data_IF_248117768794
#
_entry.id   IF_248117768794
#
_cell.length_a   1.000
_cell.length_b   1.000
_cell.length_c   1.000
_cell.angle_alpha   90.00
_cell.angle_beta   90.00
_cell.angle_gamma   90.00
#
_symmetry.space_group_name_H-M   'P 1'
#
loop_
_entity.id
_entity.type
_entity.pdbx_description
1 polymer ?
#
# COMPACT_ATOMS: atom_id res chain seq x y z
N UNK A 1 -1.45 -24.11 1.71
CA UNK A 1 0.07 -24.16 1.61
C UNK A 1 0.95 -23.27 1.16
N UNK A 2 1.33 -23.52 -0.43
CA UNK A 2 1.74 -22.25 -0.77
C UNK A 2 1.64 -20.75 -0.99
N UNK A 3 0.17 -20.23 -0.60
CA UNK A 3 0.49 -18.80 -0.45
C UNK A 3 0.69 -18.78 0.64
N UNK A 4 1.37 -19.77 2.10
CA UNK A 4 1.92 -19.22 3.37
C UNK A 4 3.08 -19.32 3.28
N UNK A 5 3.84 -20.23 2.53
CA UNK A 5 5.05 -20.14 2.11
C UNK A 5 5.48 -18.53 1.48
N UNK A 6 4.72 -18.34 0.21
CA UNK A 6 4.71 -17.00 -0.37
C UNK A 6 5.04 -15.84 0.68
N UNK A 7 4.05 -15.55 1.41
CA UNK A 7 4.11 -14.42 2.96
C UNK A 7 5.40 -14.75 3.07
N UNK A 8 6.03 -15.83 3.87
CA UNK A 8 7.01 -16.34 4.79
C UNK A 8 8.74 -15.90 3.74
N UNK A 9 8.73 -16.32 2.21
CA UNK A 9 9.43 -16.02 1.34
C UNK A 9 9.53 -14.53 1.19
N UNK A 10 8.66 -13.72 1.20
CA UNK A 10 8.15 -12.00 1.27
C UNK A 10 8.63 -11.68 2.74
N UNK A 11 8.58 -11.97 3.24
CA UNK A 11 9.05 -11.04 4.84
C UNK A 11 10.46 -11.50 5.07
N UNK A 12 11.04 -12.73 4.85
CA UNK A 12 12.30 -13.19 5.31
C UNK A 12 13.49 -13.21 4.37
N UNK A 13 13.34 -13.11 2.86
CA UNK A 13 14.02 -12.88 1.93
C UNK A 13 15.23 -11.78 1.61
N UNK A 14 15.77 -11.60 1.03
CA UNK A 14 16.80 -10.53 0.60
C UNK A 14 17.15 -10.38 -0.53
N UNK A 15 17.02 -11.47 -1.23
CA UNK A 15 17.34 -11.58 -2.92
C UNK A 15 15.85 -11.23 -3.57
N UNK A 16 16.04 -10.33 -4.35
CA UNK A 16 14.70 -9.83 -4.77
C UNK A 16 14.06 -10.42 -6.23
N UNK A 17 14.52 -11.55 -6.34
CA UNK A 17 14.29 -12.86 -7.53
C UNK A 17 13.36 -13.76 -7.24
N UNK A 18 13.76 -14.19 -5.57
CA UNK A 18 12.86 -14.91 -4.76
C UNK A 18 11.45 -13.99 -4.69
N UNK A 19 11.59 -12.88 -4.02
CA UNK A 19 10.76 -11.85 -3.62
C UNK A 19 9.56 -11.38 -4.80
N UNK A 20 10.13 -11.49 -6.17
CA UNK A 20 9.54 -10.99 -7.10
C UNK A 20 8.59 -12.49 -7.57
N UNK A 21 9.10 -13.48 -7.41
CA UNK A 21 8.71 -14.83 -8.02
C UNK A 21 7.29 -15.31 -6.67
N UNK A 22 7.68 -14.85 -5.80
CA UNK A 22 6.41 -14.98 -4.76
C UNK A 22 5.36 -14.04 -4.55
N UNK A 23 5.52 -12.82 -4.99
CA UNK A 23 4.55 -12.13 -5.71
C UNK A 23 3.78 -12.19 -6.82
N UNK A 24 4.67 -12.11 -7.99
CA UNK A 24 4.01 -13.20 -8.77
C UNK A 24 3.09 -14.35 -8.90
N UNK A 25 3.34 -14.80 -8.22
CA UNK A 25 2.18 -16.39 -7.87
C UNK A 25 1.13 -15.58 -6.87
N UNK A 26 1.55 -14.84 -6.48
CA UNK A 26 0.45 -14.11 -5.08
C UNK A 26 -0.68 -13.58 -6.05
N UNK A 27 0.00 -12.53 -6.87
CA UNK A 27 -1.03 -11.83 -8.56
C UNK A 27 -1.69 -12.60 -9.00
N UNK A 28 -1.06 -13.97 -9.47
CA UNK A 28 -1.47 -14.79 -10.20
C UNK A 28 -3.05 -15.55 -9.61
N UNK A 29 -3.07 -15.89 -8.05
CA UNK A 29 -3.77 -16.22 -7.35
C UNK A 29 -5.16 -15.31 -7.04
N UNK A 30 -4.63 -13.90 -6.75
CA UNK A 30 -5.44 -13.02 -6.67
C UNK A 30 -6.05 -12.54 -8.25
N UNK A 31 -5.81 -13.04 -9.55
CA UNK A 31 -6.44 -13.10 -10.65
C UNK A 31 -7.22 -14.19 -10.89
N UNK A 32 -7.68 -15.34 -10.24
CA UNK A 32 -7.60 -16.74 -10.96
C UNK A 32 -9.00 -16.91 -10.92
N UNK A 33 -9.72 -15.91 -9.86
CA UNK A 33 -11.23 -15.74 -10.20
C UNK A 33 -12.04 -16.75 -9.41
N UNK A 34 -11.23 -17.97 -8.80
CA UNK A 34 -11.79 -19.36 -8.29
C UNK A 34 -11.91 -18.78 -6.76
N UNK A 35 -13.47 -18.87 -6.15
CA UNK A 35 -13.94 -18.85 -5.02
C UNK A 35 -12.91 -19.24 -3.40
N UNK A 36 -12.28 -20.28 -4.06
CA UNK A 36 -11.52 -21.21 -2.55
C UNK A 36 -10.36 -20.45 -2.77
N UNK A 37 -9.86 -19.78 -3.82
CA UNK A 37 -8.82 -19.32 -4.01
C UNK A 37 -8.77 -18.22 -3.31
N UNK A 38 -9.76 -17.07 -3.42
CA UNK A 38 -9.84 -15.71 -3.78
C UNK A 38 -10.04 -15.39 -1.74
N UNK A 39 -10.99 -17.11 -1.45
CA UNK A 39 -11.04 -16.77 0.19
C UNK A 39 -9.73 -17.02 0.86
N UNK A 40 -8.78 -17.69 0.31
CA UNK A 40 -7.37 -17.92 0.72
C UNK A 40 -6.62 -16.36 0.50
N UNK A 41 -6.98 -15.98 -0.84
CA UNK A 41 -5.94 -14.76 -0.13
C UNK A 41 -6.85 -13.49 0.24
N UNK A 42 -7.97 -13.30 0.11
CA UNK A 42 -8.19 -12.64 1.41
C UNK A 42 -8.11 -12.89 2.48
N UNK A 43 -7.92 -13.96 2.99
CA UNK A 43 -7.40 -13.91 4.35
C UNK A 43 -5.93 -13.50 4.56
N UNK A 44 -5.20 -14.18 3.47
CA UNK A 44 -3.62 -13.87 4.06
C UNK A 44 -2.77 -12.79 3.73
N UNK A 45 -4.07 -11.84 2.81
CA UNK A 45 -3.62 -10.46 1.94
C UNK A 45 -2.89 -9.62 3.22
N UNK A 46 -3.49 -9.23 4.32
CA UNK A 46 -2.95 -8.63 5.76
C UNK A 46 -1.29 -8.71 5.85
N UNK A 47 -0.72 -10.13 5.66
CA UNK A 47 0.46 -10.76 6.08
C UNK A 47 0.92 -10.00 5.15
N UNK A 48 0.96 -10.61 3.85
CA UNK A 48 2.03 -10.76 2.22
C UNK A 48 1.86 -9.12 2.51
N UNK A 49 0.96 -8.39 2.39
CA UNK A 49 1.28 -6.83 2.11
C UNK A 49 1.97 -6.00 3.25
N UNK A 50 1.67 -6.31 4.53
CA UNK A 50 2.22 -5.72 5.24
C UNK A 50 4.36 -6.10 5.65
N UNK A 51 4.40 -7.71 5.18
CA UNK A 51 5.75 -8.08 4.57
C UNK A 51 5.85 -7.55 3.47
N UNK A 52 5.68 -7.02 2.67
CA UNK A 52 6.17 -6.16 1.73
C UNK A 52 6.62 -4.87 1.72
N UNK A 53 5.61 -4.17 2.49
CA UNK A 53 5.88 -2.89 3.35
C UNK A 53 7.17 -2.84 4.07
N UNK A 54 7.27 -3.91 4.55
CA UNK A 54 8.34 -3.65 5.73
C UNK A 54 10.04 -4.24 4.54
N UNK A 55 9.57 -4.79 3.62
CA UNK A 55 10.92 -5.10 3.20
C UNK A 55 11.30 -4.44 1.65
N UNK A 56 10.35 -3.58 1.72
CA UNK A 56 10.58 -2.21 0.46
C UNK A 56 12.18 -1.74 0.43
N UNK A 57 12.44 -1.29 1.30
CA UNK A 57 13.61 -1.06 1.57
C UNK A 57 15.08 -1.96 1.06
N UNK A 58 14.55 -3.26 0.92
CA UNK A 58 15.67 -4.21 0.67
C UNK A 58 15.57 -4.41 -0.98
N UNK A 59 14.28 -4.58 -1.73
CA UNK A 59 13.84 -5.29 -2.86
C UNK A 59 12.77 -4.15 -4.23
N UNK A 60 12.69 -3.38 -2.67
CA UNK A 60 11.24 -2.82 -3.38
C UNK A 60 11.37 -1.83 -4.45
N UNK A 61 12.44 -1.71 -5.48
CA UNK A 61 12.76 -0.65 -6.05
C UNK A 61 13.12 -1.69 -7.77
N UNK A 62 13.61 -2.70 -7.47
CA UNK A 62 13.86 -3.88 -8.56
C UNK A 62 12.70 -4.66 -8.84
N UNK A 63 11.88 -4.59 -7.74
CA UNK A 63 10.11 -5.07 -8.19
C UNK A 63 9.64 -4.47 -8.65
N UNK A 64 9.56 -2.98 -8.61
CA UNK A 64 8.57 -2.00 -8.34
C UNK A 64 7.38 -2.71 -9.74
N UNK A 65 7.92 -3.28 -10.71
CA UNK A 65 6.93 -3.35 -11.96
C UNK A 65 6.25 -4.16 -11.55
N UNK A 66 6.07 -5.25 -10.66
CA UNK A 66 5.31 -6.31 -10.03
C UNK A 66 4.62 -6.17 -8.97
N UNK A 67 5.32 -4.83 -8.37
CA UNK A 67 4.57 -4.23 -6.63
C UNK A 67 3.19 -3.47 -7.43
N UNK A 68 4.10 -2.76 -7.80
CA UNK A 68 2.57 -1.37 -8.88
C UNK A 68 1.62 -2.47 -8.77
N UNK A 69 1.28 -3.39 -9.71
CA UNK A 69 0.16 -4.10 -10.12
C UNK A 69 -0.25 -4.92 -9.58
N UNK A 70 0.27 -5.68 -8.23
CA UNK A 70 -0.37 -6.19 -6.86
C UNK A 70 -0.84 -5.52 -6.14
N UNK A 71 -0.60 -4.21 -5.80
CA UNK A 71 -0.98 -3.30 -5.49
C UNK A 71 -2.48 -2.42 -5.67
N UNK A 72 -2.22 -2.31 -7.37
CA UNK A 72 -3.68 -1.48 -8.20
C UNK A 72 -4.24 -2.87 -8.04
N UNK A 73 -4.38 -3.75 -8.33
CA UNK A 73 -5.02 -5.11 -8.09
C UNK A 73 -5.47 -5.28 -7.09
N UNK A 74 -4.89 -5.18 -5.71
CA UNK A 74 -5.41 -5.47 -4.52
C UNK A 74 -6.23 -4.30 -4.02
N UNK A 75 -5.98 -3.02 -4.14
CA UNK A 75 -6.81 -1.71 -4.24
C UNK A 75 -7.88 -1.64 -4.63
N UNK A 76 -8.22 -2.61 -5.57
CA UNK A 76 -9.31 -2.85 -6.65
C UNK A 76 -10.17 -3.86 -6.38
N UNK A 77 -9.76 -5.37 -6.10
CA UNK A 77 -10.78 -5.96 -6.16
C UNK A 77 -10.82 -6.82 -4.58
N UNK A 78 -9.86 -5.89 -3.29
CA UNK A 78 -10.11 -6.40 -2.18
C UNK A 78 -9.63 -5.00 -0.84
N UNK A 79 -10.47 -3.86 -1.66
CA UNK A 79 -10.06 -2.64 -1.29
C UNK A 79 -10.02 -2.42 0.10
N UNK A 80 -11.21 -2.73 0.58
CA UNK A 80 -11.25 -3.09 2.40
C UNK A 80 -10.52 -3.63 3.52
N UNK A 81 -10.12 -4.41 2.55
CA UNK A 81 -8.72 -5.62 3.66
C UNK A 81 -7.42 -4.89 3.31
N UNK A 82 -7.34 -4.84 2.24
CA UNK A 82 -5.92 -3.68 1.96
C UNK A 82 -5.80 -2.36 2.34
N UNK A 83 -7.16 -1.54 2.37
CA UNK A 83 -6.89 -0.14 3.27
C UNK A 83 -6.69 -0.72 5.17
N UNK A 84 -7.64 -1.24 5.22
CA UNK A 84 -7.14 -1.69 6.78
C UNK A 84 -6.16 -2.60 7.12
N UNK A 85 -5.48 -3.26 6.19
CA UNK A 85 -4.11 -3.90 6.44
C UNK A 85 -2.71 -2.50 6.53
N UNK A 86 -2.94 -1.49 5.49
CA UNK A 86 -2.64 -0.32 5.72
C UNK A 86 -2.42 0.88 6.60
N UNK A 87 -3.73 1.10 7.09
CA UNK A 87 -4.21 1.48 8.17
C UNK A 87 -3.95 1.07 9.33
N UNK A 88 -3.34 -0.50 9.87
CA UNK A 88 -3.04 -1.07 10.96
C UNK A 88 -1.92 -1.15 10.71
N UNK A 89 -0.84 -1.14 9.63
CA UNK A 89 0.75 -1.27 9.24
C UNK A 89 1.14 0.20 9.86
N UNK A 90 0.55 1.35 9.20
CA UNK A 90 1.28 2.38 9.42
C UNK A 90 0.85 2.99 10.85
N UNK A 91 -0.01 2.57 11.24
CA UNK A 91 -0.51 2.97 12.92
C UNK A 91 0.15 2.11 14.00
N UNK A 92 0.71 0.69 13.62
CA UNK A 92 1.28 -0.08 14.48
C UNK A 92 2.65 0.86 14.66
N UNK A 93 2.65 1.00 16.14
CA UNK A 93 4.17 1.28 16.73
C UNK A 93 4.95 0.18 16.64
N UNK A 94 6.50 0.21 16.55
CA UNK A 94 7.27 -1.02 16.96
C UNK A 94 7.15 -1.14 18.59
N UNK A 95 5.98 -2.40 18.88
CA UNK A 95 6.39 -2.99 19.82
C UNK A 95 6.59 -3.92 19.67
N UNK A 96 8.02 -3.44 20.28
CA UNK A 96 9.15 -4.56 20.59
C UNK A 96 8.63 -5.58 21.60
N UNK A 97 8.21 -6.84 20.70
CA UNK A 97 7.10 -8.23 21.27
C UNK A 97 8.98 -8.98 21.34
N UNK A 98 9.88 -9.12 22.06
CA UNK A 98 10.36 -10.30 22.62
C UNK A 98 9.92 -11.38 22.19
N UNK A 99 8.97 -12.00 21.46
CA UNK A 99 8.57 -13.15 21.34
C UNK A 99 9.06 -14.16 21.76
N UNK A 100 10.03 -14.50 23.23
CA UNK A 100 11.03 -15.57 23.37
C UNK A 100 10.19 -16.89 22.82
N UNK A 101 10.55 -17.35 22.00
CA UNK A 101 10.31 -18.81 21.45
C UNK A 101 11.53 -19.14 20.60
N UNK A 102 12.20 -20.06 22.28
CA UNK A 102 13.34 -20.39 21.71
C UNK A 102 13.22 -22.16 20.14
N UNK A 103 14.24 -21.72 19.31
CA UNK A 103 14.19 -22.84 18.48
C UNK A 103 15.67 -22.05 17.57
N UNK A 104 16.63 -23.15 18.14
CA UNK A 104 18.12 -23.49 17.29
C UNK A 104 18.35 -22.91 15.92
N UNK A 105 19.08 -22.02 15.85
CA UNK A 105 20.29 -21.93 14.54
C UNK A 105 19.89 -20.77 13.50
N UNK A 106 20.57 -19.96 14.12
CA UNK A 106 21.75 -18.96 12.80
C UNK A 106 20.67 -17.97 12.07
N UNK A 107 20.50 -16.36 12.16
CA UNK A 107 21.35 -15.75 11.40
C UNK A 107 21.25 -14.29 12.62
N UNK A 108 22.04 -13.91 12.92
CA UNK A 108 22.36 -12.49 13.45
C UNK A 108 22.18 -11.42 12.52
N UNK A 109 21.01 -10.60 11.95
CA UNK A 109 21.15 -9.49 11.24
C UNK A 109 20.06 -8.45 11.97
N UNK A 110 20.61 -7.76 12.64
CA UNK A 110 19.77 -6.67 13.32
C UNK A 110 19.13 -5.90 12.37
N UNK A 111 17.50 -6.21 12.13
CA UNK A 111 16.91 -5.22 11.55
C UNK A 111 16.90 -4.43 11.73
N UNK A 112 17.44 -4.03 10.13
CA UNK A 112 16.90 -2.45 9.71
C UNK A 112 15.99 -2.80 9.55
N UNK A 113 15.05 -1.73 10.32
CA UNK A 113 13.71 -1.54 10.40
C UNK A 113 13.42 -0.64 9.32
N UNK A 114 12.09 -0.48 8.58
CA UNK A 114 11.95 0.33 7.33
C UNK A 114 11.76 1.46 7.62
N UNK A 115 12.48 2.65 7.52
CA UNK A 115 12.64 3.98 7.51
C UNK A 115 11.19 4.12 7.97
N UNK A 116 9.98 3.92 6.75
CA UNK A 116 8.37 3.82 6.66
C UNK A 116 7.99 3.86 8.20
N UNK A 117 8.13 3.16 9.15
CA UNK A 117 7.97 3.23 10.68
C UNK A 117 8.45 4.04 11.44
N UNK A 118 9.12 4.37 10.64
CA UNK A 118 9.81 5.90 11.85
C UNK A 118 8.92 7.07 11.00
N UNK A 119 8.29 7.25 9.83
CA UNK A 119 7.64 8.55 9.83
C UNK A 119 6.23 9.23 10.73
N UNK A 120 6.46 10.38 10.80
CA UNK A 120 5.51 10.86 11.75
C UNK A 120 3.59 10.71 11.70
N UNK A 121 2.91 10.77 12.27
CA UNK A 121 1.75 10.55 11.99
C UNK A 121 0.82 11.11 11.13
N UNK A 122 1.32 12.52 10.72
CA UNK A 122 1.24 13.17 9.49
C UNK A 122 0.98 12.53 7.90
N UNK A 123 2.47 11.71 7.85
CA UNK A 123 3.56 11.71 7.09
C UNK A 123 3.02 10.50 6.55
N UNK A 124 2.50 9.56 7.77
CA UNK A 124 1.41 8.28 7.45
C UNK A 124 0.34 8.24 7.02
N UNK A 125 -0.52 9.20 7.57
CA UNK A 125 -1.88 9.74 7.46
C UNK A 125 -1.54 10.05 5.79
N UNK A 126 -1.13 10.78 4.93
CA UNK A 126 -0.61 11.18 3.56
C UNK A 126 -0.66 9.84 3.08
N UNK A 127 0.23 9.51 3.52
CA UNK A 127 0.76 7.80 2.71
C UNK A 127 -1.41 7.18 2.70
N UNK A 128 -1.22 7.03 3.42
CA UNK A 128 -2.68 6.40 4.38
C UNK A 128 -4.01 6.30 3.09
N UNK A 129 -3.92 8.24 2.51
CA UNK A 129 -4.97 9.22 1.72
C UNK A 129 -4.71 8.45 0.36
N UNK A 130 -2.93 8.61 0.17
CA UNK A 130 -2.81 8.40 -0.94
C UNK A 130 -3.09 6.70 -1.84
N UNK A 131 -3.20 5.74 -0.85
CA UNK A 131 -3.68 4.39 -0.86
C UNK A 131 -4.97 4.38 -1.42
N UNK A 132 -5.80 5.13 -0.92
CA UNK A 132 -6.91 5.44 -0.79
C UNK A 132 -7.44 5.62 -1.85
N UNK A 133 -7.04 6.51 -2.54
CA UNK A 133 -7.24 8.32 -3.71
C UNK A 133 -6.34 7.81 -4.83
N UNK A 134 -5.45 7.00 -5.13
CA UNK A 134 -4.42 6.89 -6.26
C UNK A 134 -5.01 5.57 -6.98
N UNK A 135 -4.84 6.00 -8.30
CA UNK A 135 -5.11 4.37 -9.03
C UNK A 135 -3.87 5.05 -10.05
N UNK A 136 -3.34 3.62 -10.75
CA UNK A 136 -2.86 3.90 -11.72
C UNK A 136 -1.09 4.16 -11.62
N UNK A 137 -1.08 5.08 -12.99
CA UNK A 137 0.19 5.47 -12.41
C UNK A 137 0.67 6.56 -11.35
N UNK A 138 0.04 6.84 -11.15
CA UNK A 138 -0.20 7.41 -9.39
C UNK A 138 0.44 6.50 -8.18
N UNK A 139 -0.64 5.47 -8.46
CA UNK A 139 -0.04 4.31 -7.51
C UNK A 139 1.38 3.85 -7.49
N UNK A 140 1.91 3.60 -8.75
CA UNK A 140 3.50 3.15 -8.94
C UNK A 140 4.27 4.91 -8.66
N UNK A 141 4.04 5.59 -8.59
CA UNK A 141 4.68 6.87 -8.21
C UNK A 141 4.99 6.60 -6.80
N UNK A 142 4.17 6.68 -6.24
CA UNK A 142 3.45 6.60 -4.78
C UNK A 142 4.64 5.10 -3.81
N UNK A 143 4.86 4.23 -5.03
CA UNK A 143 5.20 2.75 -4.60
C UNK A 143 6.62 2.90 -4.64
N UNK A 144 7.21 3.90 -5.77
CA UNK A 144 8.72 4.27 -6.27
C UNK A 144 9.04 5.28 -5.08
N UNK A 145 8.35 6.00 -4.88
CA UNK A 145 8.91 7.18 -4.00
C UNK A 145 9.06 6.31 -2.58
N UNK A 146 8.21 5.25 -1.99
CA UNK A 146 7.99 4.55 -0.32
C UNK A 146 9.34 3.76 -0.20
N UNK A 147 9.50 2.83 -2.10
CA UNK A 147 10.73 2.22 -1.39
C UNK A 147 12.44 3.21 -1.23
N UNK A 148 11.86 5.10 -2.20
CA UNK A 148 13.47 5.74 -1.47
C UNK A 148 13.28 6.14 -0.25
N UNK A 149 12.23 6.20 0.25
CA UNK A 149 12.19 6.33 1.76
C UNK A 149 12.44 5.42 2.58
N UNK A 150 11.69 4.24 1.99
CA UNK A 150 12.31 2.59 2.99
C UNK A 150 13.79 2.85 3.06
N UNK A 151 14.13 2.40 2.15
CA UNK A 151 15.61 2.64 2.14
C UNK A 151 16.61 3.81 2.60
N UNK A 152 16.07 4.89 2.61
CA UNK A 152 16.36 6.39 3.31
C UNK A 152 17.26 7.44 2.62
N UNK A 153 17.20 6.81 0.63
CA UNK A 153 17.97 7.28 -0.34
C UNK A 153 16.89 9.13 -0.34
N UNK A 154 15.66 9.47 0.16
CA UNK A 154 15.10 10.83 0.11
C UNK A 154 14.49 10.59 1.84
N UNK A 155 14.14 11.96 2.00
CA UNK A 155 13.47 12.68 3.20
C UNK A 155 12.24 12.44 3.01
N UNK A 156 10.97 11.96 3.67
CA UNK A 156 10.06 11.48 3.78
C UNK A 156 8.88 13.01 3.51
N UNK A 157 9.73 13.94 4.03
CA UNK A 157 8.63 15.41 4.52
C UNK A 157 8.97 15.86 2.59
N UNK A 158 10.32 16.19 2.31
CA UNK A 158 9.97 16.82 0.31
C UNK A 158 9.38 15.72 -0.24
N UNK A 159 9.67 14.37 -0.07
CA UNK A 159 8.55 13.71 -1.13
C UNK A 159 7.00 13.72 -1.11
N UNK A 160 6.45 13.84 0.31
CA UNK A 160 5.12 14.12 0.60
C UNK A 160 4.39 15.51 0.06
N UNK A 161 5.05 16.17 0.26
CA UNK A 161 4.68 17.77 0.04
C UNK A 161 3.66 17.47 -1.34
N UNK A 162 4.25 17.11 -2.41
CA UNK A 162 3.95 16.75 -3.70
C UNK A 162 2.38 16.02 -3.51
N UNK A 163 2.30 14.63 -2.60
CA UNK A 163 1.26 13.69 -2.50
C UNK A 163 0.50 14.91 -1.70
N UNK A 164 0.29 15.80 -0.73
CA UNK A 164 -0.50 16.26 0.07
C UNK A 164 -1.31 17.40 -0.56
N UNK A 165 -0.86 18.18 -1.70
CA UNK A 165 -1.28 18.83 -2.77
C UNK A 165 -2.28 18.01 -3.88
N UNK A 166 -1.61 16.86 -4.01
CA UNK A 166 -2.62 16.41 -5.14
C UNK A 166 -3.87 15.93 -4.50
N UNK A 167 -3.49 15.73 -2.96
CA UNK A 167 -4.93 15.18 -2.58
C UNK A 167 -5.86 16.11 -2.04
N UNK A 168 -5.12 17.49 -1.74
CA UNK A 168 -6.01 18.29 -1.64
C UNK A 168 -6.97 18.90 -2.74
N UNK A 169 -5.89 19.31 -4.07
CA UNK A 169 -6.61 19.20 -5.42
C UNK A 169 -7.65 18.10 -5.73
N UNK A 170 -7.31 16.63 -5.24
CA UNK A 170 -8.63 15.49 -6.15
C UNK A 170 -9.89 16.15 -5.14
N UNK A 171 -10.07 16.57 -3.87
CA UNK A 171 -10.73 16.86 -2.71
C UNK A 171 -11.91 17.98 -3.23
N UNK A 172 -11.03 19.15 -3.94
CA UNK A 172 -11.80 20.34 -4.08
C UNK A 172 -12.33 19.87 -5.29
N UNK A 173 -12.02 19.07 -6.34
CA UNK A 173 -12.75 18.94 -7.78
C UNK A 173 -13.99 18.01 -7.15
N UNK A 174 -13.89 16.67 -6.41
CA UNK A 174 -14.91 16.38 -5.94
C UNK A 174 -15.78 17.16 -5.40
N UNK A 175 -16.19 17.94 -4.41
CA UNK A 175 -16.40 19.21 -3.98
C UNK A 175 -16.83 20.08 -4.28
N UNK A 176 -16.75 20.30 -5.72
CA UNK A 176 -16.82 21.23 -7.18
C UNK A 176 -18.05 20.47 -7.94
N UNK A 177 -17.91 19.00 -8.15
CA UNK A 177 -19.07 17.76 -8.64
C UNK A 177 -19.93 18.21 -8.08
N UNK A 178 -20.19 17.96 -6.56
CA UNK A 178 -21.37 17.56 -5.89
C UNK A 178 -21.47 18.99 -5.29
N UNK A 179 -21.17 20.56 -5.84
CA UNK A 179 -21.56 21.51 -5.29
C UNK A 179 -22.11 22.54 -6.59
N UNK A 180 -22.32 21.95 -7.66
CA UNK A 180 -23.51 23.01 -8.51
C UNK A 180 -24.41 21.73 -9.33
N UNK A 181 -25.39 22.03 -8.48
CA UNK A 181 -26.85 21.94 -8.56
C UNK A 181 -27.64 22.38 -7.96
N UNK A 182 -27.80 24.00 -7.74
CA UNK A 182 -28.91 25.07 -7.63
C UNK A 182 -29.15 25.53 -8.99
N UNK A 183 -30.19 24.82 -9.50
CA UNK A 183 -31.10 25.28 -10.36
C UNK A 183 -31.92 26.84 -10.31
N UNK A 184 -31.83 27.77 -10.72
CA UNK A 184 -32.78 28.56 -11.06
C UNK A 184 -32.69 29.58 -11.99
N UNK A 185 -33.01 28.41 -13.74
CA UNK A 185 -33.90 29.39 -14.30
C UNK A 185 -35.37 29.10 -14.21
N UNK A 186 -35.56 30.11 -13.74
CA UNK A 186 -37.36 30.64 -13.73
C UNK A 186 -37.73 32.17 -15.16
N UNK A 187 -38.18 31.06 -16.11
CA UNK A 187 -38.68 32.25 -16.96
C UNK A 187 -39.59 32.91 -17.06
N UNK A 188 -39.38 34.06 -17.70
CA UNK A 188 -40.57 35.36 -17.79
C UNK A 188 -41.94 34.31 -18.04
N UNK A 189 -42.80 34.89 -17.60
CA UNK A 189 -43.87 35.23 -18.42
C UNK A 189 -44.66 36.54 -18.25
N UNK A 190 -45.46 37.22 -19.18
CA UNK A 190 -46.20 38.32 -19.81
C UNK A 190 -47.08 37.91 -19.03
N UNK A 191 -47.88 38.98 -18.45
CA UNK A 191 -49.28 38.92 -18.21
C UNK A 191 -49.75 40.42 -19.45
N UNK A 192 -50.52 40.16 -20.29
CA UNK A 192 -52.06 40.78 -20.80
C UNK A 192 -52.69 42.04 -20.61
#
# INVERSE_FOLDING_TARGET
>A
MTLCLCVETVRQCKDADVARQALLYYHACSTCGAPQVDAMVVRRLPEVVAATLDSLHCWGLENLSVLWKAFALWSERYDQVFLQTISDWLGARETGVTSAREQLGRCSGAGVSSRLREMEVGQKEIVFCCFRSFRGARVRQLLQDLCLIASGSIVPSDALVAYEYALQTDQSKQAARFGSGQALGSNVVEVG
#
